data_IF_378325840324
#
_entry.id   IF_378325840324
#
_cell.length_a   1.000
_cell.length_b   1.000
_cell.length_c   1.000
_cell.angle_alpha   90.00
_cell.angle_beta   90.00
_cell.angle_gamma   90.00
#
_symmetry.space_group_name_H-M   'P 1'
#
loop_
_entity.id
_entity.type
_entity.pdbx_description
1 polymer ?
#
# COMPACT_ATOMS: atom_id res chain seq x y z
N UNK A 1 23.36 -44.31 -1.26
CA UNK A 1 21.90 -43.45 -1.79
C UNK A 1 21.08 -42.98 -0.93
N UNK A 2 21.24 -41.97 -1.08
CA UNK A 2 20.03 -41.23 -0.52
C UNK A 2 20.12 -39.98 -0.42
N UNK A 3 19.66 -38.68 -1.18
CA UNK A 3 19.68 -37.20 -1.08
C UNK A 3 17.87 -36.75 -0.57
N UNK A 4 18.11 -37.07 0.84
CA UNK A 4 16.89 -36.49 1.62
C UNK A 4 16.77 -35.16 2.20
N UNK A 5 17.28 -34.30 1.54
CA UNK A 5 17.64 -33.08 1.97
C UNK A 5 17.18 -31.82 1.49
N UNK A 6 16.23 -32.08 0.22
CA UNK A 6 16.11 -30.92 -0.74
C UNK A 6 14.84 -30.24 -0.54
N UNK A 7 13.98 -30.44 0.28
CA UNK A 7 12.05 -30.61 0.29
C UNK A 7 12.23 -29.67 1.85
N UNK A 8 12.84 -29.27 3.02
CA UNK A 8 12.66 -28.07 3.44
C UNK A 8 12.41 -26.86 3.27
N UNK A 9 12.27 -25.90 1.98
CA UNK A 9 12.86 -24.74 1.77
C UNK A 9 11.77 -24.14 0.82
N UNK A 10 10.67 -24.00 1.18
CA UNK A 10 9.52 -23.51 0.15
C UNK A 10 8.65 -23.16 1.18
N UNK A 11 8.18 -22.90 2.33
CA UNK A 11 7.49 -22.42 3.32
C UNK A 11 7.59 -21.45 3.70
N UNK A 12 8.34 -20.67 3.61
CA UNK A 12 8.75 -19.27 4.26
C UNK A 12 8.85 -17.78 3.05
N UNK A 13 8.20 -18.09 2.24
CA UNK A 13 8.09 -16.96 1.50
C UNK A 13 7.10 -16.00 0.85
N UNK A 14 6.15 -16.39 1.18
CA UNK A 14 4.59 -16.05 1.21
C UNK A 14 4.05 -14.59 1.91
N UNK A 15 4.49 -15.11 2.91
CA UNK A 15 4.03 -14.12 4.03
C UNK A 15 4.32 -12.71 4.21
N UNK A 16 5.83 -12.45 3.69
CA UNK A 16 6.07 -11.36 3.82
C UNK A 16 5.58 -10.46 2.66
N UNK A 17 5.53 -10.45 1.09
CA UNK A 17 5.11 -10.55 0.20
C UNK A 17 3.42 -9.93 0.18
N UNK A 18 2.72 -10.61 0.70
CA UNK A 18 1.16 -9.76 0.88
C UNK A 18 1.73 -8.72 2.09
N UNK A 19 2.37 -8.81 2.84
CA UNK A 19 2.65 -7.74 3.80
C UNK A 19 3.33 -6.70 2.97
N UNK A 20 4.40 -6.69 2.24
CA UNK A 20 5.13 -5.35 1.49
C UNK A 20 3.99 -4.86 0.35
N UNK A 21 2.97 -5.52 -0.04
CA UNK A 21 1.84 -4.97 -1.21
C UNK A 21 0.69 -4.18 -0.15
N UNK A 22 0.26 -4.48 1.22
CA UNK A 22 -0.11 -4.42 1.78
C UNK A 22 0.30 -2.90 2.04
N UNK A 23 1.34 -2.85 2.77
CA UNK A 23 2.36 -1.78 3.17
C UNK A 23 2.24 -0.62 2.11
N UNK A 24 2.86 -1.29 0.59
CA UNK A 24 2.76 -0.14 -0.67
C UNK A 24 0.77 0.35 -0.58
N UNK A 25 0.00 -0.39 -0.41
CA UNK A 25 -1.08 0.47 -0.56
C UNK A 25 -1.58 0.87 1.08
N UNK A 26 -1.50 0.88 2.18
CA UNK A 26 -0.86 2.18 3.15
C UNK A 26 -0.37 3.10 2.90
N UNK A 27 0.81 3.28 2.43
CA UNK A 27 1.35 4.35 1.90
C UNK A 27 0.87 5.22 0.51
N UNK A 28 -0.02 4.23 -0.46
CA UNK A 28 -0.73 5.07 -1.49
C UNK A 28 -1.85 5.70 -0.75
N UNK A 29 -2.46 5.44 0.21
CA UNK A 29 -3.98 5.72 1.08
C UNK A 29 -3.28 6.70 1.97
N UNK A 30 -2.40 6.72 2.53
CA UNK A 30 -2.03 8.06 3.35
C UNK A 30 -1.14 8.86 2.60
N UNK A 31 -1.05 8.89 1.37
CA UNK A 31 -0.48 9.65 0.51
C UNK A 31 -1.99 10.69 0.35
N UNK A 32 -2.89 10.10 -0.33
CA UNK A 32 -4.39 10.59 -0.25
C UNK A 32 -4.70 11.39 0.85
N UNK A 33 -4.62 10.93 1.80
CA UNK A 33 -5.02 11.50 3.33
C UNK A 33 -4.66 12.74 3.15
N UNK A 34 -3.09 12.73 3.49
CA UNK A 34 -2.15 13.88 3.70
C UNK A 34 -2.72 15.32 2.78
N UNK A 35 -2.68 14.72 1.05
CA UNK A 35 -2.86 15.65 0.33
C UNK A 35 -4.53 16.32 0.34
N UNK A 36 -5.09 15.56 0.39
CA UNK A 36 -6.83 15.82 0.55
C UNK A 36 -6.44 16.99 1.61
N UNK A 37 -5.99 16.33 3.12
CA UNK A 37 -6.02 17.70 4.47
C UNK A 37 -5.47 18.53 3.68
N UNK A 38 -4.26 18.85 3.22
CA UNK A 38 -3.41 19.85 2.56
C UNK A 38 -4.41 20.51 1.49
N UNK A 39 -5.34 19.92 0.99
CA UNK A 39 -6.23 20.88 0.04
C UNK A 39 -7.98 20.72 0.08
N UNK A 40 -8.01 20.92 1.52
CA UNK A 40 -9.38 20.71 1.43
C UNK A 40 -10.59 21.34 0.35
N UNK A 41 -10.23 22.34 -0.54
CA UNK A 41 -11.35 22.72 -1.68
C UNK A 41 -11.48 21.62 -2.87
N UNK A 42 -10.53 21.07 -2.80
CA UNK A 42 -10.31 20.02 -4.40
C UNK A 42 -10.96 19.26 -4.31
N UNK A 43 -11.71 18.45 -3.28
CA UNK A 43 -12.67 17.50 -3.49
C UNK A 43 -11.51 16.09 -3.04
N UNK A 44 -12.20 15.06 -2.06
CA UNK A 44 -11.64 13.80 -1.13
C UNK A 44 -11.82 14.16 0.05
N UNK A 45 -11.75 12.69 0.88
CA UNK A 45 -12.16 13.12 1.58
C UNK A 45 -11.01 12.04 2.77
N UNK A 46 -9.90 13.06 3.46
CA UNK A 46 -8.67 12.66 4.34
C UNK A 46 -9.13 11.19 5.03
N UNK A 47 -10.78 11.41 5.77
CA UNK A 47 -11.05 10.48 6.67
C UNK A 47 -11.11 9.43 6.05
N UNK A 48 -11.90 9.02 5.05
CA UNK A 48 -12.02 7.37 4.10
C UNK A 48 -10.31 7.23 3.82
N UNK A 49 -9.63 8.01 3.16
CA UNK A 49 -8.47 8.03 2.95
C UNK A 49 -7.31 7.00 4.13
N UNK A 50 -7.69 7.67 5.30
CA UNK A 50 -6.84 7.78 6.37
C UNK A 50 -7.65 5.96 7.01
N UNK A 51 -8.81 5.69 6.93
CA UNK A 51 -9.04 4.23 7.15
C UNK A 51 -8.50 3.42 6.35
N UNK A 52 -8.49 3.67 4.89
CA UNK A 52 -7.62 2.51 4.18
C UNK A 52 -6.15 2.47 4.44
N UNK A 53 -5.75 3.34 4.49
CA UNK A 53 -4.76 3.21 4.75
C UNK A 53 -4.07 2.16 6.53
N UNK A 54 -5.04 2.85 7.31
CA UNK A 54 -5.09 1.81 8.53
C UNK A 54 -5.36 0.16 8.60
N UNK A 55 -6.02 0.40 7.64
CA UNK A 55 -7.24 -1.08 7.11
C UNK A 55 -5.55 -2.20 6.35
N UNK A 56 -4.78 -1.36 5.61
CA UNK A 56 -3.81 -1.79 4.76
C UNK A 56 -2.87 -2.20 5.36
N UNK A 57 -2.37 -1.63 6.02
CA UNK A 57 -1.40 -1.46 8.04
C UNK A 57 -1.87 -2.42 8.76
N UNK A 58 -3.07 -3.10 9.19
CA UNK A 58 -3.72 -3.78 9.78
C UNK A 58 -3.33 -5.51 8.75
N UNK A 59 -3.44 -5.41 7.56
CA UNK A 59 -3.18 -6.14 6.66
C UNK A 59 -2.40 -6.71 6.59
N UNK A 60 -0.96 -5.96 6.66
CA UNK A 60 0.25 -5.80 6.25
C UNK A 60 0.91 -6.40 7.48
N UNK A 61 0.36 -6.22 8.96
CA UNK A 61 0.77 -6.36 10.23
C UNK A 61 -0.07 -8.10 10.43
N UNK A 62 -1.09 -8.73 10.06
CA UNK A 62 -1.49 -10.28 9.95
C UNK A 62 -0.50 -10.96 8.98
N UNK A 63 0.01 -10.52 8.11
CA UNK A 63 0.89 -10.58 7.03
C UNK A 63 2.29 -11.06 7.59
N UNK A 64 2.28 -10.34 8.71
CA UNK A 64 3.83 -11.00 9.36
C UNK A 64 4.70 -9.70 9.36
N UNK A 65 4.49 -8.07 8.27
CA UNK A 65 5.08 -7.07 8.23
C UNK A 65 4.87 -6.01 9.41
N UNK A 66 5.46 -5.90 10.60
CA UNK A 66 5.34 -5.29 11.61
C UNK A 66 6.14 -4.19 12.36
N UNK A 67 5.83 -3.79 13.21
CA UNK A 67 7.03 -2.82 13.66
C UNK A 67 7.92 -1.70 12.96
N UNK A 68 9.01 -2.11 13.10
CA UNK A 68 10.07 -0.83 12.11
C UNK A 68 9.86 -1.01 11.06
N UNK A 69 10.12 -2.71 10.07
CA UNK A 69 9.83 -2.62 8.78
C UNK A 69 8.71 -2.06 8.14
N UNK A 70 7.48 -2.90 8.61
CA UNK A 70 6.55 -1.70 8.39
C UNK A 70 6.28 -0.54 8.20
N UNK A 71 6.91 0.34 9.13
CA UNK A 71 6.94 1.64 8.83
C UNK A 71 8.00 2.09 7.74
N UNK A 72 9.30 1.72 7.99
CA UNK A 72 9.82 2.00 6.94
C UNK A 72 9.33 1.65 5.54
N UNK A 73 8.56 0.62 5.05
CA UNK A 73 7.97 0.47 4.01
C UNK A 73 6.87 1.12 3.76
N UNK A 74 6.18 1.60 4.95
CA UNK A 74 5.13 2.71 4.27
C UNK A 74 6.30 4.35 3.71
N UNK A 75 7.04 4.59 5.14
CA UNK A 75 7.81 5.85 4.54
C UNK A 75 8.99 5.96 3.58
N UNK A 76 9.51 5.52 3.17
CA UNK A 76 9.98 5.12 1.80
C UNK A 76 9.08 5.26 0.70
N UNK A 77 7.55 4.63 0.68
CA UNK A 77 6.62 4.81 -0.66
C UNK A 77 5.73 5.83 0.03
N UNK A 78 5.86 6.54 0.59
CA UNK A 78 4.68 7.90 1.11
C UNK A 78 5.25 9.05 0.36
N UNK A 79 6.93 9.49 -0.24
CA UNK A 79 6.63 10.66 -0.74
C UNK A 79 6.08 10.25 -2.49
N UNK A 80 6.65 9.11 -3.06
CA UNK A 80 6.00 9.28 -4.47
C UNK A 80 4.72 8.99 -4.50
N UNK A 81 3.66 8.49 -3.50
CA UNK A 81 2.42 8.64 -3.48
C UNK A 81 1.98 10.37 -3.44
N UNK A 82 2.77 10.55 -2.72
CA UNK A 82 1.79 12.17 -2.71
C UNK A 82 2.48 13.17 -3.60
N UNK A 83 3.41 12.30 -4.37
CA UNK A 83 3.06 13.44 -5.91
C UNK A 83 2.74 12.77 -6.93
N UNK A 84 2.10 11.28 -6.51
CA UNK A 84 1.37 10.77 -7.43
C UNK A 84 -0.09 11.48 -7.46
N UNK A 85 -0.55 11.55 -6.21
CA UNK A 85 -1.91 12.22 -6.12
C UNK A 85 -1.88 13.56 -6.06
N UNK A 86 -1.14 14.54 -5.87
CA UNK A 86 -0.84 16.01 -6.26
C UNK A 86 -1.21 16.00 -7.91
N UNK A 87 -0.59 15.29 -8.84
CA UNK A 87 -0.28 15.02 -10.09
C UNK A 87 -2.22 14.62 -10.45
N UNK A 88 -2.73 13.87 -9.53
CA UNK A 88 -4.68 13.40 -9.89
C UNK A 88 -5.22 14.65 -9.28
N UNK A 89 -4.64 15.69 -8.67
CA UNK A 89 -5.42 17.22 -8.33
C UNK A 89 -5.13 17.79 -9.02
N UNK A 90 -4.22 17.85 -9.81
CA UNK A 90 -3.58 18.73 -11.23
C UNK A 90 -4.61 18.27 -12.05
N UNK A 91 -5.08 17.26 -12.13
CA UNK A 91 -5.52 16.63 -13.46
C UNK A 91 -5.08 16.25 -14.50
N UNK A 92 -3.42 15.75 -13.94
CA UNK A 92 -2.86 15.65 -14.95
C UNK A 92 -3.33 13.94 -15.48
N UNK A 93 -3.46 13.38 -16.66
CA UNK A 93 -3.91 12.54 -17.64
C UNK A 93 -3.70 10.96 -16.95
N UNK A 94 -2.22 11.32 -16.99
CA UNK A 94 -0.55 10.25 -16.76
C UNK A 94 -1.16 9.55 -15.00
N UNK A 95 -1.25 10.45 -14.48
CA UNK A 95 -1.11 10.87 -13.05
C UNK A 95 -2.61 9.52 -12.21
N UNK A 96 -3.88 10.19 -13.01
CA UNK A 96 -4.88 9.77 -12.90
C UNK A 96 -4.83 8.22 -13.14
N UNK A 97 -4.81 7.74 -14.16
CA UNK A 97 -4.44 6.59 -14.88
C UNK A 97 -3.72 5.16 -14.20
N UNK A 98 -2.36 6.09 -13.55
CA UNK A 98 -1.56 4.94 -12.65
C UNK A 98 -2.53 5.16 -11.46
N UNK A 99 -2.85 6.54 -10.85
CA UNK A 99 -3.40 6.28 -9.62
C UNK A 99 -4.79 5.14 -9.60
N UNK A 100 -5.26 5.04 -10.85
CA UNK A 100 -6.65 4.74 -10.81
C UNK A 100 -6.56 2.84 -10.64
N UNK A 101 -5.30 2.47 -12.09
CA UNK A 101 -4.49 1.12 -11.93
C UNK A 101 -3.92 0.78 -9.93
N UNK A 102 -3.01 1.74 -9.61
CA UNK A 102 -2.93 1.10 -8.10
C UNK A 102 -4.02 0.87 -7.24
N UNK A 103 -4.89 1.90 -7.06
CA UNK A 103 -5.93 2.19 -6.48
C UNK A 103 -6.89 0.52 -6.13
N UNK A 104 -6.81 0.18 -7.92
CA UNK A 104 -7.64 -0.96 -8.33
C UNK A 104 -6.77 -2.13 -7.66
N UNK A 105 -5.79 -2.03 -8.12
CA UNK A 105 -4.24 -3.25 -7.33
C UNK A 105 -4.63 -3.17 -5.94
N UNK A 106 -4.80 -2.38 -5.43
CA UNK A 106 -4.95 -2.94 -3.53
C UNK A 106 -6.52 -2.85 -3.15
N UNK A 107 -7.80 -2.37 -3.99
CA UNK A 107 -9.04 -2.87 -3.88
C UNK A 107 -8.96 -4.46 -4.31
N UNK A 108 -8.19 -5.01 -4.57
CA UNK A 108 -7.68 -6.75 -5.08
C UNK A 108 -7.86 -7.31 -3.96
N UNK A 109 -6.49 -6.44 -3.18
CA UNK A 109 -6.41 -7.60 -1.62
C UNK A 109 -6.96 -6.94 -0.52
N UNK A 110 -7.95 -6.45 -0.74
CA UNK A 110 -9.23 -6.57 0.09
C UNK A 110 -10.41 -7.27 -0.08
N UNK A 111 -10.59 -7.99 -1.35
CA UNK A 111 -11.34 -8.42 -2.28
C UNK A 111 -10.72 -10.45 -1.66
N UNK A 112 -9.39 -10.56 -1.35
CA UNK A 112 -8.88 -11.95 -1.38
C UNK A 112 -8.48 -11.96 -0.03
N UNK A 113 -8.52 -10.68 1.22
CA UNK A 113 -8.52 -11.19 2.52
C UNK A 113 -9.51 -11.91 3.32
#
# INVERSE_FOLDING_TARGET
MTPLLAALILAAGTATADGEAAADCAALWQGVALEAADNPSLGGSPDSASLLARQFSLGAAAAGLTGQPLRSAILEALPDYRLLYRGVIAEDAQSRALFERRSAECASLLRGS
#
